data_IF_514120602436
#
_entry.id   IF_514120602436
#
_cell.length_a   1.000
_cell.length_b   1.000
_cell.length_c   1.000
_cell.angle_alpha   90.00
_cell.angle_beta   90.00
_cell.angle_gamma   90.00
#
_symmetry.space_group_name_H-M   'P 1'
#
loop_
_entity.id
_entity.type
_entity.pdbx_description
1 polymer ?
#
# COMPACT_ATOMS: atom_id res chain seq x y z
N UNK A 1 -61.79 66.13 -69.30
CA UNK A 1 -61.99 65.19 -69.54
C UNK A 1 -60.83 64.32 -68.78
N UNK A 2 -61.49 63.63 -67.51
CA UNK A 2 -60.80 62.34 -66.65
C UNK A 2 -59.71 62.03 -66.41
N UNK A 3 -59.63 62.26 -65.33
CA UNK A 3 -58.58 61.06 -64.29
C UNK A 3 -57.59 60.32 -64.56
N UNK A 4 -56.74 59.95 -63.53
CA UNK A 4 -56.86 59.31 -62.32
C UNK A 4 -56.15 59.40 -61.23
N UNK A 5 -56.30 59.17 -59.72
CA UNK A 5 -56.04 58.56 -58.76
C UNK A 5 -54.41 58.38 -58.68
N UNK A 6 -53.64 58.93 -57.64
CA UNK A 6 -52.71 57.73 -56.52
C UNK A 6 -52.72 58.19 -55.10
N UNK A 7 -53.37 57.52 -54.01
CA UNK A 7 -53.32 57.19 -52.97
C UNK A 7 -52.26 57.23 -52.56
N UNK A 8 -52.16 58.84 -51.05
CA UNK A 8 -50.56 58.60 -50.36
C UNK A 8 -50.54 57.39 -49.77
N UNK A 9 -49.27 56.61 -49.33
CA UNK A 9 -48.82 56.09 -48.57
C UNK A 9 -47.52 56.45 -47.58
N UNK A 10 -48.06 56.58 -46.86
CA UNK A 10 -46.97 57.34 -45.62
C UNK A 10 -46.46 56.72 -44.71
N UNK A 11 -44.80 56.29 -45.05
CA UNK A 11 -44.03 55.03 -44.85
C UNK A 11 -43.72 55.21 -43.60
N UNK A 12 -44.19 54.44 -42.59
CA UNK A 12 -43.56 54.57 -41.36
C UNK A 12 -41.80 54.16 -40.93
N UNK A 13 -40.97 54.82 -40.90
CA UNK A 13 -39.62 54.66 -40.52
C UNK A 13 -39.30 53.98 -39.22
N UNK A 14 -39.46 52.30 -39.52
CA UNK A 14 -38.43 51.94 -37.94
C UNK A 14 -37.18 51.46 -38.66
N UNK A 15 -36.85 52.26 -37.83
CA UNK A 15 -35.24 52.36 -37.61
C UNK A 15 -34.90 51.49 -36.85
N UNK A 16 -34.46 50.10 -37.72
CA UNK A 16 -33.31 48.78 -37.33
C UNK A 16 -32.51 49.07 -36.13
N UNK A 17 -32.43 49.43 -34.64
CA UNK A 17 -31.02 48.90 -34.02
C UNK A 17 -30.64 47.61 -34.07
N UNK A 18 -29.58 47.68 -34.92
CA UNK A 18 -29.03 46.74 -34.88
C UNK A 18 -27.98 46.61 -33.70
N UNK A 19 -28.24 45.45 -32.90
CA UNK A 19 -27.52 45.13 -31.60
C UNK A 19 -26.45 44.40 -32.07
N UNK A 20 -25.37 44.87 -32.43
CA UNK A 20 -23.96 44.16 -32.95
C UNK A 20 -23.78 43.27 -31.38
N UNK A 21 -23.99 42.22 -31.31
CA UNK A 21 -23.48 41.15 -30.59
C UNK A 21 -21.47 41.13 -30.15
N UNK A 22 -21.23 42.13 -29.69
CA UNK A 22 -19.40 41.89 -29.62
C UNK A 22 -19.83 40.63 -29.22
N UNK A 23 -18.60 40.15 -29.68
CA UNK A 23 -18.13 38.63 -29.05
C UNK A 23 -16.99 38.82 -27.54
N UNK A 24 -17.83 38.03 -26.82
CA UNK A 24 -16.99 38.20 -25.44
C UNK A 24 -15.84 37.51 -25.39
N UNK A 25 -14.54 38.38 -24.82
CA UNK A 25 -13.14 38.30 -25.19
C UNK A 25 -12.73 37.47 -23.86
N UNK A 26 -12.14 36.40 -23.73
CA UNK A 26 -11.54 35.66 -22.89
C UNK A 26 -10.33 35.54 -22.86
N UNK A 27 -9.54 35.62 -21.42
CA UNK A 27 -8.21 35.96 -21.35
C UNK A 27 -7.56 34.40 -20.36
N UNK A 28 -6.82 33.70 -20.29
CA UNK A 28 -5.77 32.73 -19.64
C UNK A 28 -5.23 33.28 -18.75
N UNK A 29 -5.33 33.10 -17.82
CA UNK A 29 -3.80 33.18 -16.44
C UNK A 29 -3.65 31.71 -16.11
N UNK A 30 -2.33 31.27 -16.18
CA UNK A 30 -1.88 29.78 -16.27
C UNK A 30 -1.16 30.56 -14.54
N UNK A 31 -1.50 29.59 -13.89
CA UNK A 31 -1.41 29.48 -12.08
C UNK A 31 -0.50 28.24 -11.94
N UNK A 32 0.26 28.01 -10.61
CA UNK A 32 1.39 26.72 -10.98
C UNK A 32 1.32 27.47 -9.29
N UNK A 33 1.34 25.07 -9.12
CA UNK A 33 2.14 25.24 -7.71
C UNK A 33 3.10 23.83 -7.83
N UNK A 34 3.86 23.29 -6.37
CA UNK A 34 4.59 22.37 -6.65
C UNK A 34 3.87 21.47 -5.57
N UNK A 35 3.82 20.17 -6.02
CA UNK A 35 3.86 19.03 -4.71
C UNK A 35 5.03 18.43 -4.31
N UNK A 36 5.37 18.37 -3.37
CA UNK A 36 6.65 17.88 -2.84
C UNK A 36 6.26 16.30 -1.65
N UNK A 37 7.12 15.80 -2.04
CA UNK A 37 7.38 14.39 -1.19
C UNK A 37 7.50 15.14 0.26
N UNK A 38 6.99 14.19 1.20
CA UNK A 38 7.09 14.16 2.99
C UNK A 38 7.86 13.32 3.10
N UNK A 39 8.26 12.40 2.78
CA UNK A 39 9.46 11.04 3.47
C UNK A 39 9.57 10.07 2.51
N UNK A 40 10.57 9.09 2.67
CA UNK A 40 10.76 7.80 1.66
C UNK A 40 9.72 6.91 1.73
N UNK A 41 10.68 5.29 1.86
CA UNK A 41 9.67 4.50 2.00
C UNK A 41 10.37 3.49 3.19
N UNK A 42 9.57 3.43 4.06
CA UNK A 42 9.43 2.90 5.81
C UNK A 42 8.80 1.59 5.63
N UNK A 43 9.16 0.55 6.65
CA UNK A 43 8.72 -0.35 7.08
C UNK A 43 8.69 -0.37 8.62
N UNK A 44 7.78 -0.92 9.70
CA UNK A 44 7.64 -0.69 11.17
C UNK A 44 6.92 -2.05 11.58
N UNK A 45 7.52 -2.86 12.25
CA UNK A 45 7.63 -3.88 13.09
C UNK A 45 7.28 -4.36 14.31
N UNK A 46 6.63 -4.63 14.92
CA UNK A 46 6.63 -4.72 16.70
C UNK A 46 7.73 -5.66 17.60
N UNK A 47 8.21 -5.37 18.18
CA UNK A 47 9.66 -5.39 18.74
C UNK A 47 9.50 -6.30 19.35
N UNK A 48 8.33 -7.26 19.73
CA UNK A 48 8.21 -8.38 20.49
C UNK A 48 6.78 -8.88 19.83
N UNK A 49 6.87 -10.56 20.22
CA UNK A 49 5.48 -11.05 19.89
C UNK A 49 5.73 -12.74 20.61
N UNK A 50 4.66 -13.40 20.98
CA UNK A 50 4.71 -14.42 21.73
C UNK A 50 3.59 -15.07 21.13
N UNK A 51 4.11 -16.71 21.25
CA UNK A 51 3.70 -17.49 20.45
C UNK A 51 3.05 -18.63 21.80
N UNK A 52 1.88 -19.38 21.21
CA UNK A 52 1.67 -20.80 22.09
C UNK A 52 3.07 -21.37 22.57
N UNK A 53 2.63 -22.19 23.44
CA UNK A 53 3.51 -23.14 24.28
C UNK A 53 3.44 -24.39 22.90
N UNK A 54 4.36 -25.62 22.71
CA UNK A 54 4.24 -26.77 22.17
C UNK A 54 5.60 -27.81 22.85
N UNK A 55 5.08 -28.65 22.51
CA UNK A 55 6.08 -30.12 23.05
C UNK A 55 6.70 -30.25 21.85
N UNK A 56 8.07 -30.83 21.90
CA UNK A 56 8.51 -31.38 21.15
C UNK A 56 7.88 -32.59 19.89
N UNK A 57 8.04 -31.85 18.59
CA UNK A 57 6.88 -32.51 17.50
C UNK A 57 5.54 -31.53 17.69
N UNK A 58 5.27 -31.21 18.49
CA UNK A 58 4.36 -30.04 18.09
C UNK A 58 4.28 -28.75 17.57
N UNK A 59 3.74 -27.94 17.90
CA UNK A 59 3.52 -26.71 17.11
C UNK A 59 3.53 -25.39 18.25
N UNK A 60 3.86 -24.36 17.87
CA UNK A 60 3.82 -23.02 18.58
C UNK A 60 3.46 -21.99 17.66
N UNK A 61 1.92 -21.47 17.93
CA UNK A 61 1.55 -20.52 16.84
C UNK A 61 1.21 -18.99 17.70
N UNK A 62 1.31 -18.23 17.05
CA UNK A 62 0.96 -16.72 16.78
C UNK A 62 0.51 -15.19 16.35
N UNK A 63 0.16 -14.41 16.21
CA UNK A 63 0.41 -13.56 15.62
C UNK A 63 1.58 -12.72 16.03
N UNK A 64 2.30 -12.20 15.24
CA UNK A 64 3.20 -10.75 15.73
C UNK A 64 2.87 -9.45 16.15
N UNK A 65 1.64 -9.12 15.36
CA UNK A 65 1.16 -8.33 15.49
C UNK A 65 1.54 -7.25 14.25
N UNK A 66 0.80 -5.66 14.63
CA UNK A 66 1.06 -5.06 13.21
C UNK A 66 2.46 -4.52 12.09
N UNK A 67 2.57 -4.86 11.21
CA UNK A 67 3.73 -4.40 10.28
C UNK A 67 2.80 -3.39 9.64
N UNK A 68 3.48 -2.57 9.29
CA UNK A 68 3.20 -1.49 8.25
C UNK A 68 4.13 -1.00 7.42
N UNK A 69 3.87 -0.99 6.33
CA UNK A 69 4.60 -0.32 4.87
C UNK A 69 4.36 1.12 5.28
N UNK A 70 5.15 2.36 4.83
CA UNK A 70 4.36 3.36 4.66
C UNK A 70 5.34 4.07 3.35
N UNK A 71 4.81 4.41 2.22
CA UNK A 71 5.73 5.08 1.06
C UNK A 71 4.96 6.45 0.78
N UNK A 72 6.01 7.19 1.13
CA UNK A 72 5.65 8.60 1.27
C UNK A 72 6.31 9.78 -0.39
N UNK A 73 6.83 8.83 -1.05
CA UNK A 73 7.47 9.32 -2.20
C UNK A 73 6.94 10.21 -3.13
N UNK A 74 5.72 9.61 -3.13
CA UNK A 74 4.15 10.23 -3.85
C UNK A 74 4.71 10.42 -5.45
N UNK A 75 5.58 9.22 -6.09
CA UNK A 75 6.13 8.32 -7.09
C UNK A 75 4.52 8.05 -8.60
N UNK A 76 5.14 8.59 -9.52
CA UNK A 76 4.06 7.80 -10.64
C UNK A 76 4.60 6.47 -10.56
N UNK A 77 3.76 5.74 -10.59
CA UNK A 77 4.05 4.15 -10.70
C UNK A 77 4.76 3.36 -9.89
N UNK A 78 4.63 3.68 -8.56
CA UNK A 78 5.27 3.14 -6.97
C UNK A 78 5.35 1.75 -7.37
N UNK A 79 6.16 1.10 -6.71
CA UNK A 79 6.29 -0.18 -6.70
C UNK A 79 7.56 -0.03 -5.67
N UNK A 80 6.96 -1.38 -4.77
CA UNK A 80 7.85 -2.17 -3.83
C UNK A 80 7.62 -3.49 -3.25
N UNK A 81 8.45 -4.02 -2.81
CA UNK A 81 8.46 -5.58 -2.04
C UNK A 81 8.88 -5.56 -0.78
N UNK A 82 7.99 -5.71 0.41
CA UNK A 82 7.72 -5.89 1.86
C UNK A 82 8.59 -7.77 1.64
N UNK A 83 9.73 -7.85 2.17
CA UNK A 83 10.32 -9.14 2.32
C UNK A 83 10.31 -9.43 4.06
N UNK A 84 10.38 -10.77 4.20
CA UNK A 84 10.19 -11.55 5.85
C UNK A 84 11.38 -12.39 5.81
N UNK A 85 11.97 -12.40 6.66
CA UNK A 85 13.34 -13.02 6.97
C UNK A 85 13.42 -13.78 8.56
N UNK A 86 14.01 -14.95 8.56
CA UNK A 86 14.38 -15.59 9.35
C UNK A 86 16.04 -14.91 10.18
N UNK A 87 16.45 -13.61 10.71
CA UNK A 87 17.42 -13.09 10.83
C UNK A 87 18.32 -13.61 11.98
N UNK A 88 17.62 -14.78 13.29
CA UNK A 88 18.34 -15.77 14.13
C UNK A 88 17.08 -16.89 13.79
N UNK A 89 17.90 -17.87 13.94
CA UNK A 89 16.95 -19.46 14.35
C UNK A 89 17.03 -18.89 15.77
N UNK A 90 15.08 -20.23 16.11
CA UNK A 90 15.09 -19.89 17.10
C UNK A 90 15.87 -20.83 17.71
N UNK A 91 16.73 -20.37 18.97
CA UNK A 91 17.57 -21.25 20.34
C UNK A 91 16.88 -21.04 21.66
N UNK A 92 17.58 -21.97 22.52
CA UNK A 92 18.03 -22.13 23.67
C UNK A 92 18.84 -22.43 23.93
N UNK A 93 19.05 -22.56 25.49
CA UNK A 93 20.40 -22.96 25.96
C UNK A 93 21.37 -22.64 25.44
N UNK A 94 22.35 -23.61 25.00
CA UNK A 94 23.59 -23.42 24.37
C UNK A 94 23.84 -24.08 22.74
N UNK A 95 22.38 -23.28 22.53
CA UNK A 95 21.97 -23.66 21.01
C UNK A 95 22.80 -24.93 19.55
N UNK A 96 22.73 -26.02 20.58
CA UNK A 96 23.19 -27.03 19.99
C UNK A 96 22.21 -27.09 19.41
N UNK A 97 22.34 -28.82 18.07
CA UNK A 97 21.34 -28.74 17.32
C UNK A 97 20.19 -29.24 17.92
N UNK A 98 19.76 -29.83 19.17
CA UNK A 98 19.14 -30.18 19.89
C UNK A 98 18.22 -28.83 20.80
N UNK A 99 18.72 -27.79 20.56
CA UNK A 99 18.51 -26.44 21.19
C UNK A 99 18.29 -25.29 19.72
N UNK A 100 18.46 -25.87 18.65
CA UNK A 100 18.17 -25.30 17.26
C UNK A 100 16.80 -25.74 16.76
N UNK A 101 15.97 -25.05 16.57
CA UNK A 101 14.85 -24.57 15.34
C UNK A 101 15.06 -23.70 14.12
N UNK A 102 15.45 -24.18 12.96
CA UNK A 102 16.02 -23.93 12.03
C UNK A 102 14.85 -23.01 11.17
N UNK A 103 14.87 -21.76 9.99
CA UNK A 103 13.87 -21.56 9.21
C UNK A 103 12.72 -22.51 8.32
N UNK A 104 13.76 -23.61 8.38
CA UNK A 104 12.65 -24.40 7.66
C UNK A 104 12.05 -24.83 8.35
N UNK A 105 11.77 -25.07 9.67
CA UNK A 105 10.47 -25.68 10.71
C UNK A 105 9.31 -24.13 11.12
N UNK A 106 9.95 -23.01 10.08
CA UNK A 106 9.16 -21.59 10.83
C UNK A 106 8.50 -21.36 9.19
N UNK A 107 7.07 -20.97 9.58
CA UNK A 107 5.80 -21.01 8.63
C UNK A 107 6.07 -19.55 8.91
N UNK A 108 5.78 -18.79 7.84
CA UNK A 108 5.21 -17.27 7.77
C UNK A 108 4.11 -17.33 6.99
N UNK A 109 2.78 -16.53 7.55
CA UNK A 109 1.62 -16.78 7.09
C UNK A 109 1.18 -15.33 6.84
N UNK A 110 1.44 -13.79 5.78
CA UNK A 110 1.31 -12.34 5.85
C UNK A 110 -0.05 -11.98 6.21
N UNK A 111 -1.27 -12.98 5.86
CA UNK A 111 -2.48 -12.57 6.33
C UNK A 111 -2.98 -11.74 5.25
N UNK A 112 -4.13 -10.95 5.61
CA UNK A 112 -4.77 -9.69 4.41
C UNK A 112 -4.37 -8.48 4.87
N UNK A 113 -4.29 -7.35 4.46
CA UNK A 113 -4.24 -5.79 5.02
C UNK A 113 -5.04 -6.19 5.63
N UNK A 114 -5.28 -5.49 6.50
CA UNK A 114 -5.90 -4.74 8.12
C UNK A 114 -6.17 -3.14 8.12
N UNK A 115 -5.49 -2.69 7.23
CA UNK A 115 -5.65 -0.96 7.18
C UNK A 115 -4.47 -0.82 5.58
N UNK A 116 -5.15 -0.03 4.74
CA UNK A 116 -4.72 0.23 2.92
C UNK A 116 -5.15 1.73 3.31
N UNK A 117 -3.86 2.48 2.22
CA UNK A 117 -4.39 3.60 1.61
C UNK A 117 -3.50 3.52 0.41
N UNK A 118 -4.85 4.27 -0.23
CA UNK A 118 -4.44 4.47 -2.01
C UNK A 118 -3.78 2.85 -2.24
N UNK A 119 -4.88 1.52 -2.38
CA UNK A 119 -4.61 0.32 -2.92
C UNK A 119 -4.09 0.42 -4.57
N UNK A 120 -3.77 -0.50 -5.25
CA UNK A 120 -3.10 -2.07 -4.62
C UNK A 120 -2.55 -2.06 -3.88
N UNK A 121 -2.38 -3.24 -3.02
CA UNK A 121 -1.27 -3.96 -2.31
C UNK A 121 -1.86 -5.36 -2.36
N UNK A 122 -0.45 -6.32 -2.53
CA UNK A 122 -0.85 -7.55 -2.57
C UNK A 122 -0.26 -8.50 -1.82
N UNK A 123 -1.01 -9.11 -0.31
CA UNK A 123 0.09 -10.45 -0.08
C UNK A 123 0.81 -11.50 -0.69
N UNK A 124 2.14 -11.39 0.03
CA UNK A 124 2.34 -12.63 -0.52
C UNK A 124 2.10 -14.00 -0.04
N UNK A 125 2.36 -15.05 -0.55
CA UNK A 125 2.29 -16.16 0.15
C UNK A 125 2.88 -16.90 1.34
N UNK A 126 1.96 -17.79 2.16
CA UNK A 126 2.52 -18.34 3.23
C UNK A 126 3.88 -19.45 2.58
N UNK A 127 4.67 -19.38 3.54
CA UNK A 127 5.96 -20.40 3.41
C UNK A 127 6.66 -20.06 4.63
N UNK A 128 7.65 -21.31 4.23
CA UNK A 128 8.60 -21.31 5.42
C UNK A 128 9.46 -20.54 5.10
N UNK A 129 10.53 -19.87 6.46
CA UNK A 129 11.76 -18.96 6.18
C UNK A 129 12.90 -19.41 6.33
N UNK A 130 13.06 -20.97 5.54
CA UNK A 130 14.56 -21.15 5.45
C UNK A 130 15.14 -20.52 4.02
N UNK A 131 14.11 -19.52 3.44
CA UNK A 131 15.12 -18.45 2.87
C UNK A 131 14.24 -17.15 3.06
N UNK A 132 14.18 -15.85 2.82
CA UNK A 132 13.62 -14.72 2.63
C UNK A 132 12.52 -15.34 1.66
N UNK A 133 11.06 -14.83 2.26
CA UNK A 133 9.56 -14.48 1.18
C UNK A 133 9.13 -13.02 1.37
N UNK A 134 8.37 -13.07 0.14
CA UNK A 134 7.82 -11.72 0.11
C UNK A 134 6.91 -11.67 1.56
N UNK A 135 6.18 -11.07 1.78
CA UNK A 135 5.50 -10.58 3.30
C UNK A 135 4.31 -9.58 2.15
N UNK A 136 4.57 -8.85 1.67
CA UNK A 136 3.47 -7.81 0.43
C UNK A 136 4.53 -7.40 -0.17
N UNK A 137 3.46 -6.72 -1.87
CA UNK A 137 3.93 -5.70 -1.99
C UNK A 137 2.92 -4.92 -2.96
N UNK A 138 3.59 -3.79 -3.57
CA UNK A 138 3.38 -3.11 -4.89
C UNK A 138 3.58 -3.56 -6.22
N UNK A 139 3.12 -3.26 -7.48
CA UNK A 139 2.87 -3.43 -8.37
C UNK A 139 2.80 -2.30 -9.23
N UNK A 140 1.81 -1.29 -8.94
CA UNK A 140 1.19 -0.37 -9.19
C UNK A 140 0.60 0.57 -8.56
N UNK A 141 0.22 1.84 -9.38
CA UNK A 141 -0.72 3.29 -8.64
C UNK A 141 0.28 4.17 -8.16
N UNK A 142 -0.09 5.27 -8.24
CA UNK A 142 0.47 6.35 -8.17
C UNK A 142 0.69 7.42 -6.72
N UNK A 143 1.41 7.98 -6.76
CA UNK A 143 1.64 8.66 -5.28
C UNK A 143 1.45 8.14 -3.75
N UNK A 144 1.62 9.24 -2.51
CA UNK A 144 1.40 8.00 -1.09
C UNK A 144 1.07 7.40 -0.63
N UNK A 145 1.07 5.98 -0.53
CA UNK A 145 0.38 4.82 -0.23
C UNK A 145 1.30 3.99 1.17
N UNK A 146 -0.16 3.54 1.99
CA UNK A 146 0.62 2.67 3.10
C UNK A 146 -0.49 0.82 3.14
N UNK A 147 0.42 0.13 3.68
CA UNK A 147 -0.58 -1.05 3.66
C UNK A 147 0.10 -1.54 5.19
N UNK A 148 -1.12 -2.31 6.52
CA UNK A 148 -0.59 -2.36 7.35
C UNK A 148 -1.92 -4.34 7.39
N UNK A 149 -1.17 -5.07 8.25
CA UNK A 149 -1.01 -6.30 7.96
C UNK A 149 -0.91 -6.63 9.39
N UNK A 150 -1.52 -8.20 9.72
CA UNK A 150 -1.43 -8.54 11.06
C UNK A 150 -0.84 -9.91 10.98
N UNK A 151 0.93 -10.74 10.51
CA UNK A 151 0.67 -12.03 9.91
C UNK A 151 0.63 -12.97 11.11
N UNK A 152 0.90 -14.17 10.85
CA UNK A 152 0.50 -15.54 11.94
C UNK A 152 2.26 -16.30 11.32
N UNK A 153 2.79 -16.64 12.67
CA UNK A 153 3.88 -17.65 12.71
C UNK A 153 3.79 -19.00 13.43
N UNK A 154 3.95 -19.54 12.56
CA UNK A 154 3.82 -21.53 13.04
C UNK A 154 5.35 -21.98 13.17
N UNK A 155 5.77 -22.25 14.67
CA UNK A 155 6.88 -22.98 14.36
C UNK A 155 6.66 -24.36 14.70
N UNK A 156 6.97 -25.13 13.55
CA UNK A 156 6.96 -26.74 14.17
C UNK A 156 8.65 -26.91 14.77
N UNK A 157 8.08 -27.65 15.66
CA UNK A 157 9.23 -27.87 17.12
C UNK A 157 9.67 -29.43 16.84
N UNK A 158 10.83 -29.92 16.10
CA UNK A 158 11.11 -31.18 15.76
C UNK A 158 10.91 -31.62 17.44
N UNK A 159 10.80 -33.24 17.14
CA UNK A 159 10.59 -34.36 18.31
C UNK A 159 11.74 -34.26 19.20
N UNK A 160 13.18 -34.06 18.34
CA UNK A 160 14.23 -34.30 18.99
C UNK A 160 14.52 -33.02 20.22
N UNK A 161 14.07 -31.60 19.55
CA UNK A 161 14.62 -30.63 20.47
C UNK A 161 13.92 -30.74 21.91
N UNK A 162 14.95 -29.78 22.51
CA UNK A 162 14.57 -29.98 24.17
C UNK A 162 13.88 -28.84 24.80
N UNK A 163 13.36 -29.35 25.72
CA UNK A 163 12.07 -28.24 26.89
C UNK A 163 13.25 -26.87 26.91
N UNK A 164 12.77 -25.66 27.13
CA UNK A 164 13.31 -24.74 26.93
C UNK A 164 12.50 -23.49 26.50
N UNK A 165 13.18 -22.45 26.85
CA UNK A 165 12.34 -20.99 26.23
C UNK A 165 13.35 -20.77 25.04
N UNK A 166 12.88 -20.95 23.59
CA UNK A 166 13.32 -20.47 22.00
C UNK A 166 13.14 -19.11 22.05
N UNK A 167 14.16 -18.03 21.54
CA UNK A 167 14.13 -17.33 20.96
C UNK A 167 14.63 -17.00 19.50
N UNK A 168 13.79 -16.17 18.89
CA UNK A 168 14.54 -16.06 17.71
C UNK A 168 14.20 -14.70 16.99
N UNK A 169 14.76 -13.97 15.44
CA UNK A 169 14.48 -12.58 15.04
C UNK A 169 14.09 -12.88 13.91
N UNK A 170 12.63 -12.61 13.79
CA UNK A 170 12.00 -12.46 12.51
C UNK A 170 12.30 -10.95 11.74
N UNK A 171 12.78 -10.33 10.98
CA UNK A 171 12.89 -8.90 9.86
C UNK A 171 12.19 -8.89 9.12
N UNK A 172 11.59 -7.77 8.99
CA UNK A 172 10.67 -7.51 7.42
C UNK A 172 11.63 -5.99 7.29
N UNK A 173 11.69 -6.42 5.96
CA UNK A 173 12.26 -5.04 5.18
C UNK A 173 11.41 -5.01 4.00
N UNK A 174 11.96 -3.40 3.41
CA UNK A 174 11.43 -3.17 2.42
C UNK A 174 12.03 -2.46 1.42
N UNK A 175 12.13 -2.37 0.00
CA UNK A 175 12.61 -1.72 -1.23
C UNK A 175 11.91 -1.98 -2.30
#
# INVERSE_FOLDING_TARGET
MRTRDAVVIQVATVGAVMALSIPATAADTVTTFTVTATTGLTITAPANASLSTAAPGGSATGQLGIVTVSDQRSQLGTTWIATVSLSSAFKTGGGTAAETISGSNVTYTPGSATAETNPPHTPGNAGSLASPITAFSRTSGDGANSVSWNPTLTVNVPAGNVSGTYSGTITHSVA
#
